data_IF_633044940574
#
_entry.id   IF_633044940574
#
_cell.length_a   1.000
_cell.length_b   1.000
_cell.length_c   1.000
_cell.angle_alpha   90.00
_cell.angle_beta   90.00
_cell.angle_gamma   90.00
#
_symmetry.space_group_name_H-M   'P 1'
#
loop_
_entity.id
_entity.type
_entity.pdbx_description
1 polymer ?
#
# COMPACT_ATOMS: atom_id res chain seq x y z
N UNK A 1 -13.68 -2.41 -1.92
CA UNK A 1 -13.04 -3.40 -2.41
C UNK A 1 -12.21 -3.06 -1.39
N UNK A 2 -11.76 -4.64 -0.50
CA UNK A 2 -11.18 -4.61 0.61
C UNK A 2 -9.79 -4.61 0.55
N UNK A 3 -9.00 -4.39 1.42
CA UNK A 3 -6.89 -4.22 1.08
C UNK A 3 -7.31 -5.78 0.81
N UNK A 4 -7.34 -6.65 1.07
CA UNK A 4 -7.28 -8.06 0.64
C UNK A 4 -7.31 -8.34 -0.81
N UNK A 5 -8.54 -7.53 -1.43
CA UNK A 5 -8.76 -7.72 -2.51
C UNK A 5 -8.04 -7.07 -3.61
N UNK A 6 -7.62 -5.65 -3.29
CA UNK A 6 -6.66 -4.89 -3.72
C UNK A 6 -5.22 -5.46 -3.64
N UNK A 7 -4.62 -6.02 -2.85
CA UNK A 7 -3.48 -6.61 -2.34
C UNK A 7 -3.42 -7.57 -3.65
N UNK A 8 -4.53 -8.51 -4.36
CA UNK A 8 -4.47 -9.21 -5.00
C UNK A 8 -4.29 -8.98 -6.05
N UNK A 9 -5.19 -8.23 -6.88
CA UNK A 9 -5.22 -7.55 -7.73
C UNK A 9 -3.86 -6.78 -8.44
N UNK A 10 -3.07 -6.07 -7.20
CA UNK A 10 -1.40 -5.13 -7.31
C UNK A 10 -0.80 -6.58 -7.33
N UNK A 11 -0.58 -7.79 -7.35
CA UNK A 11 -0.10 -9.06 -7.60
C UNK A 11 -0.09 -9.44 -9.35
N UNK A 12 -1.40 -9.50 -9.51
CA UNK A 12 -1.68 -10.30 -10.39
C UNK A 12 -1.30 -8.70 -11.69
N UNK A 13 -1.70 -7.48 -11.35
CA UNK A 13 -1.73 -6.40 -12.41
C UNK A 13 0.22 -5.86 -12.16
N UNK A 14 0.99 -6.21 -11.48
CA UNK A 14 2.59 -6.05 -11.36
C UNK A 14 2.95 -6.77 -10.71
N UNK A 15 3.52 -8.26 -10.78
CA UNK A 15 4.09 -9.00 -10.43
C UNK A 15 5.48 -8.89 -10.41
N UNK A 16 6.05 -7.85 -10.77
CA UNK A 16 7.27 -7.46 -11.11
C UNK A 16 8.24 -6.69 -9.93
N UNK A 17 6.82 -5.97 -9.41
CA UNK A 17 6.78 -4.74 -8.31
C UNK A 17 6.24 -5.68 -7.14
N UNK A 18 5.28 -5.91 -7.25
CA UNK A 18 4.67 -6.51 -5.79
C UNK A 18 4.92 -7.69 -5.41
N UNK A 19 4.89 -8.13 -4.62
CA UNK A 19 4.78 -9.70 -4.27
C UNK A 19 4.38 -9.79 -2.38
N UNK A 20 4.43 -11.19 -1.87
CA UNK A 20 4.45 -11.62 -0.34
C UNK A 20 4.64 -12.21 -0.04
N UNK A 21 4.85 -13.01 0.70
CA UNK A 21 5.71 -14.33 1.79
C UNK A 21 4.87 -15.14 2.46
N UNK A 22 4.92 -16.11 2.38
CA UNK A 22 4.36 -17.41 3.51
C UNK A 22 3.77 -16.20 5.13
N UNK A 23 4.86 -15.38 5.25
CA UNK A 23 4.67 -14.47 6.63
C UNK A 23 3.08 -13.77 6.59
N UNK A 24 3.02 -13.35 5.29
CA UNK A 24 1.87 -11.82 5.14
C UNK A 24 0.67 -12.31 4.50
N UNK A 25 0.65 -13.95 4.42
CA UNK A 25 -1.02 -14.27 3.62
C UNK A 25 -1.33 -13.88 4.71
N UNK A 26 -2.77 -13.65 3.94
CA UNK A 26 -4.65 -13.05 4.69
C UNK A 26 -4.00 -11.89 5.49
N UNK A 27 -2.98 -11.21 5.55
CA UNK A 27 -2.75 -9.86 6.28
C UNK A 27 -2.59 -8.79 4.91
N UNK A 28 -3.41 -7.53 5.26
CA UNK A 28 -3.39 -6.41 4.42
C UNK A 28 -1.64 -5.80 4.06
N UNK A 29 -0.45 -6.48 4.45
CA UNK A 29 1.32 -6.09 4.30
C UNK A 29 0.87 -6.37 2.84
N UNK A 30 2.02 -5.60 2.09
CA UNK A 30 2.39 -5.62 0.72
C UNK A 30 3.54 -5.28 0.58
N UNK A 31 4.46 -6.08 0.29
CA UNK A 31 5.94 -6.03 -0.23
C UNK A 31 5.80 -5.96 -1.63
N UNK A 32 7.17 -4.64 -1.91
CA UNK A 32 7.26 -3.89 -2.72
C UNK A 32 9.06 -3.48 -3.53
N UNK A 33 9.30 -4.37 -4.16
CA UNK A 33 10.83 -4.00 -4.69
C UNK A 33 11.24 -2.59 -5.08
N UNK A 34 11.58 -2.39 -4.48
CA UNK A 34 12.42 -0.81 -4.04
C UNK A 34 12.57 -0.34 -5.90
N UNK A 35 13.64 -1.65 -6.37
CA UNK A 35 14.45 -1.32 -7.30
C UNK A 35 13.14 -1.54 -8.50
N UNK A 36 12.37 -1.64 -8.66
CA UNK A 36 11.17 -1.91 -10.04
C UNK A 36 10.19 -0.77 -9.77
N UNK A 37 9.74 -0.26 -8.32
CA UNK A 37 8.74 0.69 -8.32
C UNK A 37 9.38 2.15 -8.61
N UNK A 38 8.88 3.08 -9.43
CA UNK A 38 8.16 4.37 -9.20
C UNK A 38 8.55 5.04 -8.17
N UNK A 39 8.96 6.14 -7.83
CA UNK A 39 8.77 7.39 -6.66
C UNK A 39 7.15 7.91 -6.48
N UNK A 40 6.86 8.16 -7.82
CA UNK A 40 5.13 8.23 -8.12
C UNK A 40 4.38 7.49 -7.25
N UNK A 41 4.48 6.31 -7.83
CA UNK A 41 3.92 4.62 -7.15
C UNK A 41 4.05 4.42 -5.92
N UNK A 42 5.42 4.93 -5.57
CA UNK A 42 5.74 4.51 -3.91
C UNK A 42 5.30 5.09 -3.17
N UNK A 43 5.35 6.60 -3.55
CA UNK A 43 4.24 7.85 -2.53
C UNK A 43 2.92 7.72 -2.38
N UNK A 44 2.30 7.00 -3.66
CA UNK A 44 1.22 6.34 -3.35
C UNK A 44 0.76 5.05 -2.78
N UNK A 45 1.39 4.35 -2.75
CA UNK A 45 1.58 3.03 -1.40
C UNK A 45 1.84 3.78 0.02
N UNK A 46 2.81 4.55 0.75
CA UNK A 46 2.82 5.07 1.22
C UNK A 46 1.70 5.96 2.15
N UNK A 47 0.99 6.92 0.88
CA UNK A 47 0.03 7.25 2.11
C UNK A 47 -1.48 7.03 1.88
N UNK A 48 -1.02 5.62 1.36
CA UNK A 48 -2.23 4.77 1.41
C UNK A 48 -2.39 3.94 2.58
N UNK A 49 -1.48 3.58 3.09
CA UNK A 49 -0.80 2.59 3.95
C UNK A 49 -0.47 3.63 4.86
N UNK A 50 -0.54 4.99 5.19
CA UNK A 50 -0.53 5.80 6.51
C UNK A 50 -2.15 6.14 6.91
N UNK A 51 -3.01 6.32 5.39
CA UNK A 51 -4.63 6.02 5.49
C UNK A 51 -5.08 5.38 6.08
N UNK A 52 -4.42 3.92 6.02
CA UNK A 52 -5.30 2.92 6.34
C UNK A 52 -4.55 2.62 8.17
N UNK A 53 -3.62 3.05 8.14
CA UNK A 53 -3.08 3.05 9.59
C UNK A 53 -3.78 4.57 10.77
N UNK A 54 -3.31 5.22 10.29
CA UNK A 54 -3.13 6.54 11.46
C UNK A 54 -4.83 6.59 11.71
N UNK A 55 -4.25 6.96 13.11
CA UNK A 55 -6.00 7.72 13.63
C UNK A 55 -6.55 8.83 12.96
N UNK A 56 -7.71 9.02 12.83
CA UNK A 56 -8.85 9.72 11.82
C UNK A 56 -8.76 11.15 12.19
N UNK A 57 -7.91 11.17 13.16
CA UNK A 57 -7.30 12.50 13.53
C UNK A 57 -6.26 13.39 13.05
N UNK A 58 -5.48 12.47 13.21
CA UNK A 58 -4.03 12.68 12.08
C UNK A 58 -4.77 12.58 10.63
N UNK A 59 -4.79 11.92 9.96
CA UNK A 59 -5.59 11.65 8.88
C UNK A 59 -5.59 13.29 8.13
N UNK A 60 -7.27 13.71 9.37
CA UNK A 60 -7.33 15.02 8.79
C UNK A 60 -6.61 15.81 8.99
N UNK A 61 -5.90 16.16 10.23
CA UNK A 61 -4.96 17.29 10.22
C UNK A 61 -3.88 17.13 8.47
N UNK A 62 -3.43 16.00 8.51
CA UNK A 62 -2.76 15.85 7.12
C UNK A 62 -3.18 16.14 5.71
N UNK A 63 -4.35 16.12 5.62
CA UNK A 63 -5.34 16.27 4.26
C UNK A 63 -5.50 18.19 4.30
N UNK A 64 -6.18 18.31 5.63
CA UNK A 64 -6.03 19.93 5.44
C UNK A 64 -5.20 20.79 5.56
N UNK A 65 -3.82 20.07 5.66
CA UNK A 65 -2.63 21.17 5.28
C UNK A 65 -2.20 21.04 3.96
N UNK A 66 -2.89 21.30 3.07
CA UNK A 66 -2.74 22.12 1.41
C UNK A 66 -2.95 23.62 0.84
#
# INVERSE_FOLDING_TARGET
>A
MSPLEEKELLFESAPAIYYETDHYKGWPSLLVRLGAISDEELRLRMENAFRFKAPRKLVREWQGGA
#
